data_IF_689027806636
#
_entry.id   IF_689027806636
#
_cell.length_a   1.000
_cell.length_b   1.000
_cell.length_c   1.000
_cell.angle_alpha   90.00
_cell.angle_beta   90.00
_cell.angle_gamma   90.00
#
_symmetry.space_group_name_H-M   'P 1'
#
loop_
_entity.id
_entity.type
_entity.pdbx_description
1 polymer ?
#
# COMPACT_ATOMS: atom_id res chain seq x y z
N UNK A 1 57.69 -29.22 -41.13
CA UNK A 1 58.42 -28.30 -40.69
C UNK A 1 58.20 -27.67 -39.66
N UNK A 2 58.24 -27.94 -38.03
CA UNK A 2 58.98 -27.13 -37.05
C UNK A 2 58.82 -25.48 -37.51
N UNK A 3 58.30 -24.76 -36.57
CA UNK A 3 59.09 -23.69 -35.97
C UNK A 3 58.19 -23.59 -34.33
N UNK A 4 58.78 -23.95 -33.19
CA UNK A 4 59.06 -23.33 -31.83
C UNK A 4 59.04 -21.78 -32.08
N UNK A 5 58.82 -21.06 -30.88
CA UNK A 5 59.00 -20.52 -29.72
C UNK A 5 58.36 -19.51 -28.89
N UNK A 6 57.74 -19.45 -28.25
CA UNK A 6 58.50 -18.92 -27.06
C UNK A 6 57.21 -18.19 -26.04
N UNK A 7 56.98 -18.72 -25.46
CA UNK A 7 57.09 -18.44 -23.59
C UNK A 7 57.13 -16.64 -23.46
N UNK A 8 55.93 -16.19 -22.59
CA UNK A 8 55.64 -15.45 -21.12
C UNK A 8 55.16 -16.29 -20.29
N UNK A 9 56.24 -16.47 -19.63
CA UNK A 9 55.91 -17.05 -17.71
C UNK A 9 54.72 -15.86 -16.98
N UNK A 10 53.86 -16.46 -16.37
CA UNK A 10 53.86 -16.81 -15.09
C UNK A 10 53.29 -17.22 -14.56
N UNK A 11 52.67 -18.44 -13.78
CA UNK A 11 51.66 -18.75 -12.30
C UNK A 11 50.48 -18.67 -12.94
N UNK A 12 48.96 -19.73 -13.62
CA UNK A 12 49.78 -21.30 -13.68
C UNK A 12 48.68 -21.43 -12.03
N UNK A 13 47.61 -21.63 -12.23
CA UNK A 13 46.61 -23.10 -11.63
C UNK A 13 45.89 -22.85 -12.77
N UNK A 14 45.87 -23.53 -13.95
CA UNK A 14 44.93 -24.30 -15.32
C UNK A 14 44.84 -25.88 -14.58
N UNK A 15 42.84 -26.18 -14.46
CA UNK A 15 42.74 -27.51 -14.39
C UNK A 15 41.47 -27.39 -15.10
N UNK A 16 41.32 -27.24 -16.41
CA UNK A 16 39.99 -27.53 -16.91
C UNK A 16 40.63 -29.39 -17.61
N UNK A 17 39.49 -30.02 -16.94
CA UNK A 17 39.41 -31.30 -17.22
C UNK A 17 37.92 -31.16 -17.56
N UNK A 18 37.96 -31.24 -18.60
CA UNK A 18 36.21 -31.90 -19.67
C UNK A 18 36.06 -33.08 -19.05
N UNK A 19 34.80 -32.84 -18.02
CA UNK A 19 34.19 -34.50 -17.89
C UNK A 19 32.82 -34.28 -18.56
N UNK A 20 33.13 -34.36 -19.50
CA UNK A 20 31.39 -34.95 -20.13
C UNK A 20 29.92 -35.50 -19.47
N UNK A 21 29.34 -35.03 -18.26
CA UNK A 21 28.93 -35.49 -17.13
C UNK A 21 26.98 -35.84 -17.30
N UNK A 22 26.11 -36.69 -18.01
CA UNK A 22 25.39 -36.93 -18.43
C UNK A 22 24.29 -35.87 -17.45
N UNK A 23 22.75 -35.50 -18.11
CA UNK A 23 22.09 -34.96 -17.60
C UNK A 23 21.35 -35.78 -16.93
N UNK A 24 21.40 -36.11 -15.66
CA UNK A 24 20.29 -36.88 -15.20
C UNK A 24 20.89 -36.79 -13.83
N UNK A 25 20.94 -35.98 -12.80
CA UNK A 25 20.31 -35.89 -11.61
C UNK A 25 20.12 -35.21 -10.11
N UNK A 26 18.85 -34.81 -9.81
CA UNK A 26 17.79 -33.85 -9.19
C UNK A 26 18.55 -33.58 -8.03
N UNK A 27 20.05 -33.23 -7.87
CA UNK A 27 20.66 -32.69 -6.80
C UNK A 27 20.74 -31.57 -6.31
N UNK A 28 20.21 -30.88 -6.86
CA UNK A 28 20.32 -28.92 -6.93
C UNK A 28 18.97 -28.11 -6.26
N UNK A 29 18.02 -29.61 -6.18
CA UNK A 29 16.47 -29.11 -5.55
C UNK A 29 16.40 -29.35 -4.23
N UNK A 30 17.25 -29.80 -3.30
CA UNK A 30 17.75 -29.93 -1.47
C UNK A 30 18.47 -29.40 -0.97
N UNK A 31 18.84 -28.34 -1.89
CA UNK A 31 19.74 -27.00 -0.80
C UNK A 31 18.85 -26.16 0.08
N UNK A 32 17.62 -25.56 -0.98
CA UNK A 32 17.16 -24.52 0.07
C UNK A 32 15.61 -25.33 1.08
N UNK A 33 15.28 -26.36 1.59
CA UNK A 33 15.12 -26.74 2.67
C UNK A 33 15.71 -26.93 4.13
N UNK A 34 16.55 -26.89 4.16
CA UNK A 34 17.92 -26.85 5.32
C UNK A 34 17.49 -25.55 6.04
N UNK A 35 17.00 -24.95 5.59
CA UNK A 35 17.37 -23.38 5.96
C UNK A 35 16.08 -23.30 6.60
N UNK A 36 15.16 -23.93 6.53
CA UNK A 36 13.64 -23.85 6.52
C UNK A 36 13.25 -24.29 8.43
N UNK A 37 14.75 -25.12 9.06
CA UNK A 37 14.23 -25.90 9.65
C UNK A 37 14.88 -25.44 11.26
N UNK A 38 15.66 -24.30 11.41
CA UNK A 38 15.57 -23.24 12.59
C UNK A 38 14.72 -21.80 12.35
N UNK A 39 13.61 -22.14 13.57
CA UNK A 39 12.33 -21.32 13.44
C UNK A 39 11.57 -20.93 12.66
N UNK A 40 10.33 -22.10 12.50
CA UNK A 40 9.61 -21.90 12.86
C UNK A 40 8.83 -20.76 13.47
N UNK A 41 7.97 -19.77 13.62
CA UNK A 41 6.35 -20.63 13.80
C UNK A 41 5.50 -19.03 12.58
N UNK A 42 5.03 -20.14 11.91
CA UNK A 42 3.39 -19.59 11.35
C UNK A 42 3.65 -18.66 10.88
N UNK A 43 2.95 -18.65 8.97
CA UNK A 43 2.45 -18.45 8.39
C UNK A 43 2.54 -16.92 7.69
N UNK A 44 2.89 -16.83 6.60
CA UNK A 44 3.13 -15.58 6.04
C UNK A 44 2.77 -16.25 4.27
N UNK A 45 1.95 -16.50 3.89
CA UNK A 45 2.27 -16.88 2.04
C UNK A 45 2.58 -15.90 1.45
N UNK A 46 3.38 -16.01 1.02
CA UNK A 46 3.96 -14.67 -0.27
C UNK A 46 3.95 -15.45 -1.41
N UNK A 47 3.11 -15.93 -1.83
CA UNK A 47 3.31 -16.01 -3.09
C UNK A 47 2.66 -15.14 -3.91
N UNK A 48 2.94 -14.41 -5.09
CA UNK A 48 3.16 -13.92 -6.07
C UNK A 48 4.11 -13.63 -6.86
N UNK A 49 3.83 -14.33 -7.91
CA UNK A 49 5.15 -14.87 -9.04
C UNK A 49 5.14 -13.40 -10.17
N UNK A 50 6.38 -13.15 -10.53
CA UNK A 50 6.80 -12.49 -11.92
C UNK A 50 6.18 -12.28 -12.79
N UNK A 51 6.87 -10.71 -13.79
CA UNK A 51 6.70 -10.59 -14.90
C UNK A 51 5.98 -8.98 -15.50
N UNK A 52 6.78 -8.12 -15.27
CA UNK A 52 6.90 -6.68 -16.63
C UNK A 52 5.09 -7.11 -17.30
N UNK A 53 4.35 -6.12 -16.94
CA UNK A 53 4.14 -5.39 -17.86
C UNK A 53 4.36 -3.61 -17.54
N UNK A 54 5.41 -3.14 -18.36
CA UNK A 54 5.32 -1.79 -17.83
C UNK A 54 4.42 -0.86 -18.10
N UNK A 55 3.49 -1.16 -17.27
CA UNK A 55 1.98 -0.37 -17.19
C UNK A 55 2.42 -0.03 -15.90
N UNK A 56 2.39 1.38 -15.41
CA UNK A 56 1.93 2.44 -14.28
C UNK A 56 1.25 1.37 -13.22
N UNK A 57 1.77 1.18 -12.29
CA UNK A 57 1.03 0.30 -11.31
C UNK A 57 0.62 1.40 -10.33
N UNK A 58 -0.90 2.35 -11.09
CA UNK A 58 -1.50 2.69 -10.11
C UNK A 58 -2.39 1.84 -8.87
N UNK A 59 -1.08 1.80 -7.81
CA UNK A 59 -1.86 1.69 -6.89
C UNK A 59 -2.63 2.28 -6.68
N UNK A 60 -4.23 2.30 -7.02
CA UNK A 60 -5.42 2.68 -5.87
C UNK A 60 -5.09 2.83 -4.85
N UNK A 61 -5.53 4.24 -4.30
CA UNK A 61 -4.47 4.72 -3.25
C UNK A 61 -6.24 3.92 -2.54
N UNK A 62 -5.96 3.44 -1.64
CA UNK A 62 -7.00 2.78 -0.96
C UNK A 62 -7.31 3.38 0.13
N UNK A 63 -8.98 3.45 0.76
CA UNK A 63 -9.68 4.12 1.31
C UNK A 63 -8.82 4.44 2.42
N UNK A 64 -7.77 3.41 3.07
CA UNK A 64 -6.84 3.51 3.93
C UNK A 64 -5.95 4.83 3.83
N UNK A 65 -5.41 5.03 2.74
CA UNK A 65 -4.66 5.94 2.61
C UNK A 65 -4.97 7.46 2.35
N UNK A 66 -6.10 7.52 2.83
CA UNK A 66 -6.84 8.45 2.40
C UNK A 66 -7.01 9.08 3.96
N UNK A 67 -7.60 8.03 4.92
CA UNK A 67 -8.36 7.98 6.05
C UNK A 67 -6.17 8.22 7.00
N UNK A 68 -5.44 7.73 6.36
CA UNK A 68 -4.05 8.20 6.86
C UNK A 68 -3.29 9.45 6.53
N UNK A 69 -3.81 9.97 5.43
CA UNK A 69 -3.45 11.34 5.19
C UNK A 69 -4.61 12.20 6.33
N UNK A 70 -5.96 12.08 6.65
CA UNK A 70 -6.65 12.72 7.40
C UNK A 70 -6.29 12.46 8.89
N UNK A 71 -5.85 11.38 9.32
CA UNK A 71 -4.82 11.43 10.87
C UNK A 71 -3.82 12.33 10.81
N UNK A 72 -3.10 12.24 10.03
CA UNK A 72 -2.07 13.30 10.06
C UNK A 72 -2.33 14.68 9.65
N UNK A 73 -3.54 14.88 9.50
CA UNK A 73 -4.02 16.47 9.48
C UNK A 73 -3.16 17.16 8.09
N UNK A 74 -2.97 16.18 6.59
CA UNK A 74 -2.25 16.63 5.66
C UNK A 74 -3.26 17.09 4.69
N UNK A 75 -3.45 17.83 4.49
CA UNK A 75 -4.86 18.59 3.56
C UNK A 75 -3.89 18.04 2.29
N UNK A 76 -2.75 18.67 2.17
CA UNK A 76 -1.97 18.83 0.51
C UNK A 76 -1.94 17.09 0.22
N UNK A 77 -1.69 16.10 0.87
CA UNK A 77 -2.24 14.51 0.83
C UNK A 77 -3.31 14.49 0.36
N UNK A 78 -4.01 14.91 0.73
CA UNK A 78 -5.58 14.00 1.10
C UNK A 78 -6.38 14.93 -0.56
N UNK A 79 -5.69 16.14 -0.65
CA UNK A 79 -6.00 16.74 -2.20
C UNK A 79 -5.60 15.72 -3.00
N UNK A 80 -4.08 15.61 -2.83
CA UNK A 80 -3.46 14.99 -3.95
C UNK A 80 -4.45 13.58 -4.29
N UNK A 81 -4.37 12.66 -3.10
CA UNK A 81 -5.13 11.31 -2.83
C UNK A 81 -6.40 11.81 -3.61
N UNK A 82 -7.36 12.58 -3.37
CA UNK A 82 -9.08 13.15 -4.01
C UNK A 82 -8.54 12.70 -5.66
N UNK A 83 -7.81 13.86 -5.91
CA UNK A 83 -7.18 13.70 -7.64
C UNK A 83 -6.71 12.59 -8.09
N UNK A 84 -6.59 11.79 -7.65
CA UNK A 84 -6.18 9.79 -8.14
C UNK A 84 -7.43 9.31 -8.53
N UNK A 85 -8.26 9.93 -7.87
CA UNK A 85 -9.47 9.39 -8.39
C UNK A 85 -10.17 7.98 -6.92
N UNK A 86 -9.37 8.95 -5.85
CA UNK A 86 -10.17 8.21 -4.37
C UNK A 86 -11.41 8.34 -4.23
N UNK A 87 -12.38 7.15 -3.54
CA UNK A 87 -13.62 7.13 -3.35
C UNK A 87 -14.02 7.86 -2.52
N UNK A 88 -13.87 9.11 -1.64
CA UNK A 88 -14.30 10.14 -0.49
C UNK A 88 -15.17 9.46 0.48
N UNK A 89 -16.42 8.52 -0.65
CA UNK A 89 -17.54 7.82 0.24
C UNK A 89 -17.12 6.51 0.42
N UNK A 90 -16.09 5.77 -0.14
CA UNK A 90 -15.58 4.47 0.28
C UNK A 90 -15.93 4.28 2.24
N UNK A 91 -16.09 3.29 2.93
CA UNK A 91 -15.82 3.12 4.10
C UNK A 91 -14.99 2.01 4.46
N UNK A 92 -14.16 2.18 5.44
CA UNK A 92 -13.24 1.37 6.37
C UNK A 92 -13.60 0.25 6.77
N UNK A 93 -13.62 -0.96 7.44
CA UNK A 93 -14.18 -1.68 8.14
C UNK A 93 -14.76 -2.18 9.35
N UNK A 94 -14.65 -0.51 9.76
CA UNK A 94 -15.72 -0.04 10.98
C UNK A 94 -16.69 0.96 10.26
N UNK A 95 -17.30 0.40 8.67
CA UNK A 95 -18.42 1.67 8.16
C UNK A 95 -18.36 2.61 7.98
N UNK A 96 -17.02 3.48 8.58
CA UNK A 96 -16.42 5.37 8.74
C UNK A 96 -16.11 5.06 7.30
N UNK A 97 -16.51 6.49 6.86
CA UNK A 97 -16.26 7.35 5.95
C UNK A 97 -14.68 8.39 6.49
N UNK A 98 -14.06 8.38 5.33
CA UNK A 98 -12.90 9.79 5.71
C UNK A 98 -13.60 10.97 6.37
N UNK A 99 -15.14 11.60 5.91
CA UNK A 99 -15.10 12.75 6.33
C UNK A 99 -15.60 12.21 8.11
N UNK A 100 -16.13 11.24 8.42
CA UNK A 100 -16.24 10.67 9.90
C UNK A 100 -14.93 11.17 10.75
N UNK A 101 -13.96 10.72 10.11
CA UNK A 101 -12.53 10.51 10.56
C UNK A 101 -11.79 12.00 10.69
N UNK A 102 -12.22 12.59 9.55
CA UNK A 102 -11.63 14.21 9.60
C UNK A 102 -12.48 15.01 10.67
N UNK A 103 -13.35 14.52 11.37
CA UNK A 103 -14.55 15.29 12.50
C UNK A 103 -13.78 14.96 13.38
N UNK A 104 -13.61 13.43 13.83
CA UNK A 104 -12.91 12.88 14.75
C UNK A 104 -12.06 13.92 15.59
N UNK A 105 -10.91 14.20 14.09
CA UNK A 105 -9.75 14.46 14.43
C UNK A 105 -10.09 16.21 14.81
N UNK A 106 -11.19 16.91 14.34
CA UNK A 106 -11.26 18.38 14.25
C UNK A 106 -10.76 19.11 13.47
N UNK A 107 -10.90 18.49 12.12
CA UNK A 107 -9.88 19.36 11.38
C UNK A 107 -10.66 19.95 9.82
N UNK A 108 -11.28 20.50 10.46
CA UNK A 108 -11.63 22.03 9.52
C UNK A 108 -11.75 22.16 8.33
N UNK A 109 -10.25 22.28 7.73
CA UNK A 109 -9.90 22.47 6.40
C UNK A 109 -10.50 21.07 5.35
N UNK A 110 -9.80 20.21 6.35
CA UNK A 110 -10.68 18.92 5.62
C UNK A 110 -11.46 18.47 5.39
N UNK A 111 -12.70 18.84 6.36
CA UNK A 111 -13.83 18.61 6.54
C UNK A 111 -14.49 19.68 5.10
N UNK A 112 -14.01 20.87 5.18
CA UNK A 112 -14.76 21.45 4.21
C UNK A 112 -14.01 21.00 2.68
N UNK A 113 -13.03 20.68 2.81
CA UNK A 113 -12.62 20.20 1.70
C UNK A 113 -13.72 18.82 1.40
N UNK A 114 -13.41 17.50 2.00
CA UNK A 114 -14.33 16.84 1.47
C UNK A 114 -15.61 17.00 1.26
N UNK A 115 -16.23 17.77 1.85
CA UNK A 115 -17.95 18.02 2.07
C UNK A 115 -17.99 19.10 0.64
N UNK A 116 -17.24 19.94 -0.14
CA UNK A 116 -17.12 20.34 -1.27
C UNK A 116 -17.12 19.51 -2.32
N UNK A 117 -15.95 18.37 -2.37
CA UNK A 117 -16.04 17.28 -2.92
C UNK A 117 -16.81 15.89 -3.12
N UNK A 118 -18.34 15.95 -2.65
CA UNK A 118 -19.80 15.46 -2.52
C UNK A 118 -19.53 14.44 -1.82
N UNK A 119 -19.06 14.48 -0.73
CA UNK A 119 -19.18 13.80 0.83
C UNK A 119 -20.24 13.44 0.90
N UNK A 120 -21.12 11.84 1.57
CA UNK A 120 -22.05 12.16 1.69
C UNK A 120 -22.45 12.04 3.72
N UNK A 121 -23.38 13.11 3.60
CA UNK A 121 -23.20 13.06 5.14
C UNK A 121 -24.29 12.01 5.70
N UNK A 122 -24.96 11.44 5.03
CA UNK A 122 -26.24 10.31 5.47
C UNK A 122 -25.67 8.86 5.84
N UNK A 123 -24.35 8.72 5.26
CA UNK A 123 -24.03 7.07 5.20
C UNK A 123 -24.13 7.53 7.04
N UNK A 124 -24.41 5.69 7.62
CA UNK A 124 -24.26 5.16 8.28
C UNK A 124 -22.76 4.71 8.70
N UNK A 125 -22.43 4.04 9.74
CA UNK A 125 -21.28 3.64 10.25
C UNK A 125 -21.51 2.16 11.06
N UNK A 126 -20.92 1.18 11.05
CA UNK A 126 -21.27 -0.13 11.43
C UNK A 126 -22.31 0.27 13.28
N UNK A 127 -22.26 1.20 14.00
CA UNK A 127 -22.54 1.33 15.33
C UNK A 127 -23.92 2.01 14.85
N UNK A 128 -24.58 2.36 13.65
CA UNK A 128 -25.38 3.44 13.01
C UNK A 128 -25.90 4.44 13.24
N UNK A 129 -24.16 5.30 13.38
CA UNK A 129 -23.73 6.66 13.79
C UNK A 129 -23.66 7.13 12.30
N UNK A 130 -24.54 8.41 12.37
CA UNK A 130 -24.41 9.60 10.96
C UNK A 130 -23.44 10.30 11.58
N UNK A 131 -22.90 11.29 10.29
CA UNK A 131 -21.70 12.17 10.12
C UNK A 131 -22.31 13.40 11.32
N UNK A 132 -23.76 13.18 11.53
CA UNK A 132 -24.12 15.12 12.29
C UNK A 132 -23.93 14.05 14.06
N UNK A 133 -23.76 12.89 14.03
CA UNK A 133 -23.87 12.43 15.55
C UNK A 133 -21.94 12.80 15.87
N UNK A 134 -21.08 12.60 14.76
CA UNK A 134 -19.94 13.16 15.18
C UNK A 134 -19.78 14.10 15.59
N UNK A 135 -20.56 14.87 14.56
CA UNK A 135 -20.25 16.59 15.02
C UNK A 135 -20.96 17.19 16.14
N UNK A 136 -21.79 16.08 16.79
CA UNK A 136 -22.41 17.14 17.88
C UNK A 136 -21.45 16.28 19.00
N UNK A 137 -20.77 15.09 18.95
CA UNK A 137 -19.30 14.04 19.73
C UNK A 137 -18.31 15.37 19.66
N UNK A 138 -18.22 15.75 18.75
CA UNK A 138 -16.93 16.61 18.92
C UNK A 138 -16.81 17.91 20.06
N UNK A 139 -18.24 18.33 20.25
CA UNK A 139 -18.88 19.33 21.12
C UNK A 139 -18.10 20.72 20.61
N UNK A 140 -17.67 20.50 18.79
CA UNK A 140 -17.26 21.92 18.26
C UNK A 140 -18.62 22.85 17.65
N UNK A 141 -18.82 23.60 17.71
CA UNK A 141 -19.87 24.69 17.12
C UNK A 141 -19.12 25.17 15.79
N UNK A 142 -18.42 25.17 15.04
CA UNK A 142 -17.85 25.56 14.21
C UNK A 142 -17.96 24.38 13.21
N UNK A 143 -17.57 22.85 13.68
CA UNK A 143 -17.89 21.63 12.84
C UNK A 143 -19.69 21.13 12.70
N UNK A 144 -19.64 21.20 14.03
CA UNK A 144 -21.71 21.55 13.43
C UNK A 144 -22.08 22.69 12.73
N UNK A 145 -21.70 23.90 12.53
CA UNK A 145 -22.33 24.85 11.26
C UNK A 145 -21.61 24.67 10.11
N UNK A 146 -20.67 23.93 9.87
CA UNK A 146 -20.19 23.26 8.47
C UNK A 146 -21.15 22.61 7.93
N UNK A 147 -21.18 21.26 8.90
CA UNK A 147 -22.03 19.85 8.34
C UNK A 147 -23.52 20.76 8.47
N UNK A 148 -24.05 21.46 9.52
CA UNK A 148 -25.60 21.98 9.09
C UNK A 148 -26.00 22.53 7.65
N UNK A 149 -24.98 23.47 7.64
CA UNK A 149 -25.10 24.57 6.25
C UNK A 149 -24.97 23.44 4.91
N UNK A 150 -23.68 22.54 5.19
CA UNK A 150 -23.51 21.15 4.04
C UNK A 150 -25.29 20.48 3.89
N UNK A 151 -25.49 20.05 4.87
CA UNK A 151 -27.01 19.47 5.08
C UNK A 151 -27.81 20.16 3.96
N UNK A 152 -28.46 22.04 4.53
CA UNK A 152 -29.04 22.92 4.27
C UNK A 152 -29.09 22.56 2.36
N UNK A 153 -27.45 22.74 1.85
CA UNK A 153 -27.51 22.59 0.44
C UNK A 153 -27.70 21.81 -0.46
N UNK A 154 -28.08 20.87 -0.22
CA UNK A 154 -28.19 19.43 -0.83
C UNK A 154 -29.90 19.09 -0.88
#
# INVERSE_FOLDING_TARGET
MRNKIFLGSSSGYQSSKSIIMKKTNKFWVLLPVLGILFSNALQVNAATKENTKVSVVIVKPEPTQLNLAISNGDLSKVQELVGKGVNINDKDERGKTPLMYAILYKQTDIISFLIQNGAKLTTKDSRGFVVADYAKKSKSATIIKIIEEARKRK
#
